data_IF_186403728118
#
_entry.id   IF_186403728118
#
_cell.length_a   1.000
_cell.length_b   1.000
_cell.length_c   1.000
_cell.angle_alpha   90.00
_cell.angle_beta   90.00
_cell.angle_gamma   90.00
#
_symmetry.space_group_name_H-M   'P 1'
#
loop_
_entity.id
_entity.type
_entity.pdbx_description
1 polymer ?
#
# COMPACT_ATOMS: atom_id res chain seq x y z
N UNK A 1 -9.32 -15.13 -4.16
CA UNK A 1 -9.75 -14.02 -4.36
C UNK A 1 -8.94 -12.85 -4.05
N UNK A 2 -8.61 -12.67 -3.16
CA UNK A 2 -7.79 -11.31 -2.53
C UNK A 2 -5.98 -11.19 -3.33
N UNK A 3 -5.41 -13.21 -3.07
CA UNK A 3 -4.30 -13.21 -4.23
C UNK A 3 -4.49 -12.36 -5.20
N UNK A 4 -5.26 -12.71 -6.17
CA UNK A 4 -5.68 -11.94 -7.90
C UNK A 4 -5.81 -10.44 -6.95
N UNK A 5 -6.85 -10.23 -6.53
CA UNK A 5 -7.26 -8.31 -6.37
C UNK A 5 -5.61 -7.83 -6.15
N UNK A 6 -4.70 -8.72 -5.15
CA UNK A 6 -3.29 -8.23 -4.88
C UNK A 6 -2.39 -7.96 -6.05
N UNK A 7 -2.53 -9.17 -7.23
CA UNK A 7 -1.61 -8.89 -8.23
C UNK A 7 -2.32 -7.83 -9.19
N UNK A 8 -3.53 -7.42 -9.20
CA UNK A 8 -4.11 -6.63 -10.11
C UNK A 8 -3.44 -4.94 -9.69
N UNK A 9 -3.57 -5.14 -8.41
CA UNK A 9 -2.84 -3.77 -7.50
C UNK A 9 -1.48 -3.20 -7.28
N UNK A 10 -0.93 -4.40 -7.55
CA UNK A 10 0.50 -4.74 -8.01
C UNK A 10 1.12 -4.16 -9.50
N UNK A 11 0.58 -4.78 -10.00
CA UNK A 11 0.31 -4.50 -11.70
C UNK A 11 0.05 -2.63 -11.71
N UNK A 12 -0.90 -2.35 -10.83
CA UNK A 12 -1.17 -1.13 -11.41
C UNK A 12 -0.19 -0.27 -11.10
N UNK A 13 0.41 -0.13 -9.39
CA UNK A 13 1.72 0.27 -9.11
C UNK A 13 2.90 0.17 -9.58
N UNK A 14 3.07 -1.16 -10.74
CA UNK A 14 4.27 -0.86 -11.55
C UNK A 14 3.63 0.19 -12.67
N UNK A 15 2.96 0.24 -13.06
CA UNK A 15 2.26 1.16 -14.25
C UNK A 15 2.10 2.67 -14.01
N UNK A 16 2.12 2.75 -13.10
CA UNK A 16 1.93 4.20 -12.55
C UNK A 16 3.25 4.52 -12.15
N UNK A 17 4.27 3.89 -11.36
CA UNK A 17 5.84 3.72 -11.56
C UNK A 17 6.48 3.96 -12.41
N UNK A 18 5.90 3.66 -13.76
CA UNK A 18 6.54 3.57 -14.89
C UNK A 18 5.95 4.97 -15.64
N UNK A 19 5.12 5.92 -15.74
CA UNK A 19 4.58 6.59 -15.86
C UNK A 19 4.90 8.00 -15.28
N UNK A 20 5.67 7.53 -14.01
CA UNK A 20 6.72 8.72 -13.41
C UNK A 20 7.54 9.08 -14.12
N UNK A 21 8.26 7.57 -14.20
CA UNK A 21 9.64 7.67 -15.14
C UNK A 21 9.46 8.32 -16.17
N UNK A 22 8.58 7.84 -17.21
CA UNK A 22 8.17 8.69 -18.30
C UNK A 22 8.18 10.29 -18.58
N UNK A 23 7.80 10.64 -17.12
CA UNK A 23 7.60 12.55 -17.37
C UNK A 23 9.04 12.85 -16.85
N UNK A 24 9.53 12.21 -15.97
CA UNK A 24 10.77 12.20 -15.16
C UNK A 24 11.84 12.76 -16.84
N UNK A 25 11.87 11.63 -17.21
CA UNK A 25 12.72 11.32 -18.44
C UNK A 25 12.59 12.32 -19.82
N UNK A 26 10.56 12.69 -19.99
CA UNK A 26 10.80 14.68 -20.74
C UNK A 26 10.88 15.50 -20.06
N UNK A 27 11.39 15.54 -18.88
CA UNK A 27 11.37 16.96 -18.01
C UNK A 27 13.44 17.07 -17.87
N UNK A 28 13.63 16.04 -17.95
CA UNK A 28 15.55 15.66 -18.19
C UNK A 28 15.53 16.13 -19.42
N UNK A 29 14.99 15.88 -21.07
CA UNK A 29 14.98 16.54 -21.73
C UNK A 29 14.42 17.23 -22.53
N UNK A 30 13.66 18.46 -21.77
CA UNK A 30 13.08 19.44 -21.74
C UNK A 30 12.26 19.58 -23.32
N UNK A 31 11.39 18.68 -22.94
CA UNK A 31 10.34 17.51 -23.90
C UNK A 31 8.84 17.95 -23.28
N UNK A 32 8.79 18.41 -21.97
CA UNK A 32 7.60 18.53 -21.01
C UNK A 32 6.58 19.51 -21.48
N UNK A 33 5.74 18.95 -21.19
CA UNK A 33 4.66 20.14 -20.96
C UNK A 33 4.39 21.07 -19.99
N UNK A 34 4.19 22.25 -19.81
CA UNK A 34 4.00 22.98 -18.56
C UNK A 34 2.85 22.37 -17.21
N UNK A 35 2.64 21.06 -17.45
CA UNK A 35 1.84 20.49 -16.78
C UNK A 35 2.41 19.13 -16.12
N UNK A 36 4.05 18.94 -16.18
CA UNK A 36 4.84 17.88 -15.52
C UNK A 36 4.47 17.70 -14.38
N UNK A 37 4.97 18.81 -13.63
CA UNK A 37 4.50 18.50 -11.55
C UNK A 37 3.15 18.30 -11.66
N UNK A 38 1.94 18.46 -12.38
CA UNK A 38 0.69 18.15 -11.92
C UNK A 38 0.96 16.58 -11.94
N UNK A 39 0.95 16.02 -13.45
CA UNK A 39 0.66 14.73 -13.71
C UNK A 39 1.61 13.68 -12.84
N UNK A 40 3.12 14.50 -12.64
CA UNK A 40 3.93 13.78 -11.45
C UNK A 40 3.25 13.81 -10.20
N UNK A 41 2.90 14.66 -9.58
CA UNK A 41 1.71 14.57 -8.37
C UNK A 41 0.97 13.44 -8.36
N UNK A 42 0.22 13.52 -9.53
CA UNK A 42 -1.28 12.92 -9.71
C UNK A 42 -0.97 10.88 -9.80
N UNK A 43 -0.05 10.73 -10.56
CA UNK A 43 0.92 9.40 -10.93
C UNK A 43 1.79 8.67 -9.60
N UNK A 44 2.36 9.75 -8.48
CA UNK A 44 2.74 9.15 -7.28
C UNK A 44 1.50 9.25 -6.42
N UNK A 45 0.57 9.92 -6.48
CA UNK A 45 -0.72 10.20 -5.53
C UNK A 45 -1.18 8.14 -5.64
N UNK A 46 -1.33 8.09 -6.67
CA UNK A 46 -2.09 6.57 -7.36
C UNK A 46 -1.24 5.46 -6.96
N UNK A 47 0.39 6.13 -6.88
CA UNK A 47 0.88 4.62 -6.20
C UNK A 47 0.83 4.22 -5.30
N UNK A 48 0.41 5.48 -3.80
CA UNK A 48 0.75 5.33 -2.88
C UNK A 48 -1.04 5.20 -2.32
N UNK A 49 -1.94 5.63 -3.22
CA UNK A 49 -3.47 5.05 -2.89
C UNK A 49 -3.54 3.60 -3.73
N UNK A 50 -2.72 2.97 -4.26
CA UNK A 50 -2.71 1.65 -4.57
C UNK A 50 -1.89 0.87 -3.62
N UNK A 51 -0.93 1.24 -3.30
CA UNK A 51 -0.61 0.19 -2.13
C UNK A 51 -1.11 0.55 -1.05
N UNK A 52 -1.29 1.83 -0.45
CA UNK A 52 -2.61 1.91 1.11
C UNK A 52 -3.40 0.61 0.93
N UNK A 53 -4.21 0.07 -0.32
CA UNK A 53 -4.87 -0.57 -0.71
C UNK A 53 -4.12 -1.59 -0.63
N UNK A 54 -3.57 -2.04 -1.41
CA UNK A 54 -2.79 -3.38 -1.30
C UNK A 54 -2.80 -3.90 0.06
N UNK A 55 -1.78 -2.97 0.92
CA UNK A 55 -1.23 -3.20 2.29
C UNK A 55 -2.44 -3.49 3.64
N UNK A 56 -3.48 -2.85 3.27
CA UNK A 56 -5.14 -2.71 3.76
C UNK A 56 -5.63 -3.93 3.78
N UNK A 57 -5.50 -4.51 2.27
CA UNK A 57 -5.85 -6.18 1.85
C UNK A 57 -5.21 -7.10 2.31
N UNK A 58 -4.00 -6.37 2.40
CA UNK A 58 -3.00 -7.71 3.06
C UNK A 58 -3.11 -8.28 4.63
N UNK A 59 -3.00 -6.88 4.92
CA UNK A 59 -3.97 -6.91 6.86
C UNK A 59 -4.83 -7.91 7.33
N UNK A 60 -5.66 -7.78 6.30
CA UNK A 60 -7.17 -8.17 6.58
C UNK A 60 -6.94 -9.64 5.65
N UNK A 61 -6.59 -10.37 4.88
CA UNK A 61 -6.17 -11.54 4.95
C UNK A 61 -5.38 -12.24 4.85
N UNK A 62 -4.16 -11.77 5.00
CA UNK A 62 -2.78 -12.29 5.36
C UNK A 62 -2.51 -12.88 6.91
N UNK A 63 -2.43 -11.32 7.50
CA UNK A 63 -2.28 -11.34 9.02
C UNK A 63 -2.78 -11.87 9.69
N UNK A 64 -2.26 -12.91 10.41
CA UNK A 64 -2.51 -13.86 11.45
C UNK A 64 -3.35 -12.56 12.78
N UNK A 65 -4.71 -12.84 13.00
CA UNK A 65 -5.69 -12.32 14.03
C UNK A 65 -4.16 -11.86 14.99
N UNK A 66 -3.77 -12.95 15.77
CA UNK A 66 -2.86 -13.19 17.07
C UNK A 66 -1.98 -11.69 17.23
N UNK A 67 -1.06 -11.28 15.84
CA UNK A 67 -0.38 -10.15 16.23
C UNK A 67 -1.31 -9.03 16.08
N UNK A 68 -2.65 -9.22 15.51
CA UNK A 68 -3.53 -7.59 15.63
C UNK A 68 -3.99 -7.75 17.48
N UNK A 69 -3.75 -8.79 17.85
CA UNK A 69 -4.57 -9.02 19.24
C UNK A 69 -4.16 -8.80 20.24
N UNK A 70 -2.70 -8.46 20.45
CA UNK A 70 -2.20 -8.33 21.46
C UNK A 70 -2.18 -7.09 22.64
N UNK A 71 -3.08 -6.25 22.05
CA UNK A 71 -4.02 -4.79 22.12
C UNK A 71 -4.93 -5.24 23.12
N UNK A 72 -5.80 -6.05 22.71
CA UNK A 72 -7.32 -5.59 23.16
C UNK A 72 -7.57 -7.10 23.99
N UNK A 73 -7.25 -8.04 23.99
CA UNK A 73 -8.06 -9.34 25.09
C UNK A 73 -7.33 -8.80 26.98
N UNK A 74 -8.25 -8.94 27.67
CA UNK A 74 -7.70 -8.76 28.38
C UNK A 74 -6.87 -10.00 28.86
N UNK A 75 -5.90 -9.67 29.43
CA UNK A 75 -4.91 -11.17 29.67
C UNK A 75 -5.87 -11.67 30.41
N UNK A 76 -6.13 -13.39 30.06
CA UNK A 76 -6.72 -13.77 31.09
C UNK A 76 -5.53 -14.47 32.34
N UNK A 77 -5.67 -13.95 33.39
CA UNK A 77 -4.64 -13.83 34.48
C UNK A 77 -5.85 -15.22 35.27
N UNK A 78 -5.02 -16.26 34.84
CA UNK A 78 -5.28 -17.35 35.70
C UNK A 78 -4.86 -17.02 36.99
N UNK A 79 -6.43 -16.66 37.90
CA UNK A 79 -6.02 -16.62 39.56
C UNK A 79 -5.63 -17.78 40.05
N UNK A 80 -4.18 -17.13 40.72
CA UNK A 80 -3.21 -18.05 41.02
C UNK A 80 -4.49 -19.17 42.31
N UNK A 81 -4.48 -20.40 42.45
CA UNK A 81 -5.50 -20.61 43.56
C UNK A 81 -5.62 -20.62 44.44
N UNK A 82 -5.67 -20.14 45.58
CA UNK A 82 -5.40 -19.53 46.84
C UNK A 82 -4.72 -20.52 47.20
N UNK A 83 -3.77 -21.03 48.13
CA UNK A 83 -3.25 -21.64 48.70
C UNK A 83 -2.92 -20.90 50.45
#
# INVERSE_FOLDING_TARGET
MASLALGGLVVGVVWFSVLTVVIALQVLGGNEDGQADSYMAVFLGMVFLLLAVAFDIYRREFMPDELIHKIRRPKIVLRRAFR
#
